data_IF_921018277589
#
_entry.id   IF_921018277589
#
_cell.length_a   1.000
_cell.length_b   1.000
_cell.length_c   1.000
_cell.angle_alpha   90.00
_cell.angle_beta   90.00
_cell.angle_gamma   90.00
#
_symmetry.space_group_name_H-M   'P 1'
#
loop_
_entity.id
_entity.type
_entity.pdbx_description
1 polymer ?
#
# COMPACT_ATOMS: atom_id res chain seq x y z
N UNK A 1 -10.15 6.35 -9.33
CA UNK A 1 -8.80 6.69 -8.85
C UNK A 1 -8.97 8.56 -8.86
N UNK A 2 -9.36 8.67 -10.22
CA UNK A 2 -9.57 10.24 -10.27
C UNK A 2 -10.19 11.14 -9.23
N UNK A 3 -11.29 10.44 -8.66
CA UNK A 3 -12.26 10.98 -7.53
C UNK A 3 -11.68 11.00 -5.87
N UNK A 4 -10.47 10.31 -5.96
CA UNK A 4 -9.65 9.75 -4.64
C UNK A 4 -8.49 10.71 -4.56
N UNK A 5 -7.92 11.39 -5.54
CA UNK A 5 -6.79 12.60 -5.33
C UNK A 5 -7.20 13.54 -4.66
N UNK A 6 -8.25 14.60 -4.98
CA UNK A 6 -8.83 15.69 -4.53
C UNK A 6 -8.53 15.49 -2.59
N UNK A 7 -9.50 14.20 -2.40
CA UNK A 7 -9.89 14.32 -1.16
C UNK A 7 -8.30 13.58 -0.59
N UNK A 8 -7.60 12.97 -0.47
CA UNK A 8 -6.42 12.96 -0.61
C UNK A 8 -5.23 14.19 0.12
N UNK A 9 -5.48 14.80 -1.50
CA UNK A 9 -4.87 16.37 -1.22
C UNK A 9 -5.31 16.78 0.02
N UNK A 10 -6.46 17.19 0.39
CA UNK A 10 -7.50 17.92 1.20
C UNK A 10 -6.86 17.51 2.85
N UNK A 11 -7.26 16.49 2.76
CA UNK A 11 -6.49 15.33 3.95
C UNK A 11 -5.17 15.87 4.05
N UNK A 12 -4.32 15.36 3.69
CA UNK A 12 -3.15 15.77 3.93
C UNK A 12 -2.57 17.53 3.83
N UNK A 13 -3.20 18.42 3.07
CA UNK A 13 -2.97 19.73 3.48
C UNK A 13 -3.19 20.21 4.93
N UNK A 14 -4.79 19.54 5.54
CA UNK A 14 -4.96 19.79 6.86
C UNK A 14 -4.41 19.36 8.26
N UNK A 15 -3.94 17.80 7.51
CA UNK A 15 -3.27 17.16 8.56
C UNK A 15 -1.52 18.55 8.53
N UNK A 16 -1.22 18.66 7.90
CA UNK A 16 0.25 19.46 7.48
C UNK A 16 -0.29 21.19 8.51
N UNK A 17 -1.49 21.43 8.53
CA UNK A 17 -1.80 22.72 9.20
C UNK A 17 -2.16 22.69 10.30
N UNK A 18 -2.72 21.26 10.63
CA UNK A 18 -3.11 20.42 12.40
C UNK A 18 -1.54 20.75 12.58
N UNK A 19 -0.71 19.52 12.21
CA UNK A 19 0.75 19.49 12.80
C UNK A 19 1.45 20.58 12.82
N UNK A 20 1.39 22.13 12.20
CA UNK A 20 1.68 23.28 11.90
C UNK A 20 1.38 23.93 13.62
N UNK A 21 0.21 23.54 13.27
CA UNK A 21 -0.45 24.48 14.97
C UNK A 21 -0.18 23.80 15.88
N UNK A 22 0.23 22.70 16.28
CA UNK A 22 1.09 22.23 17.58
C UNK A 22 2.69 22.47 17.36
N UNK A 23 3.42 22.97 16.27
CA UNK A 23 4.94 22.98 16.25
C UNK A 23 4.77 24.64 16.84
N UNK A 24 4.08 25.40 16.17
CA UNK A 24 4.59 26.89 16.32
C UNK A 24 4.14 27.46 17.81
N UNK A 25 5.15 27.83 18.46
CA UNK A 25 5.63 28.86 19.03
C UNK A 25 5.91 30.43 17.74
N UNK A 26 4.93 31.21 17.33
CA UNK A 26 5.55 31.86 16.35
C UNK A 26 6.60 32.65 17.19
N UNK A 27 7.26 33.53 16.70
CA UNK A 27 8.02 34.58 17.51
C UNK A 27 8.23 34.61 18.97
N UNK A 28 8.13 33.55 19.95
CA UNK A 28 7.97 33.41 21.22
C UNK A 28 6.75 34.21 21.85
N UNK A 29 5.83 34.29 21.53
CA UNK A 29 4.49 34.35 22.06
C UNK A 29 3.61 33.24 21.56
N UNK A 30 3.34 32.33 22.59
CA UNK A 30 2.38 31.22 22.24
C UNK A 30 0.88 31.82 22.05
N UNK A 31 0.36 31.66 21.02
CA UNK A 31 -1.11 31.68 20.68
C UNK A 31 -1.89 31.35 21.85
N UNK A 32 -3.16 31.99 22.52
CA UNK A 32 -3.82 31.83 23.25
C UNK A 32 -4.22 30.39 22.97
N UNK A 33 -4.10 29.75 24.01
CA UNK A 33 -4.73 28.16 24.26
C UNK A 33 -6.18 28.28 23.60
N UNK A 34 -7.09 29.25 23.81
CA UNK A 34 -8.76 29.22 23.20
C UNK A 34 -8.27 29.22 21.79
N UNK A 35 -7.81 30.20 21.30
CA UNK A 35 -7.29 30.63 19.72
C UNK A 35 -6.78 29.05 19.17
N UNK A 36 -6.08 28.85 20.03
CA UNK A 36 -5.28 27.24 19.58
C UNK A 36 -6.07 26.40 19.01
N UNK A 37 -7.47 25.53 20.24
CA UNK A 37 -8.14 24.93 20.29
C UNK A 37 -9.25 25.31 19.39
N UNK A 38 -9.83 26.15 19.00
CA UNK A 38 -10.69 26.60 18.05
C UNK A 38 -9.80 26.35 16.67
N UNK A 39 -9.10 26.79 16.31
CA UNK A 39 -8.40 26.57 15.00
C UNK A 39 -8.43 24.97 14.80
N UNK A 40 -7.72 24.22 16.00
CA UNK A 40 -7.78 22.43 15.54
C UNK A 40 -9.15 21.95 15.51
N UNK A 41 -10.03 22.28 16.54
CA UNK A 41 -11.39 21.73 16.13
C UNK A 41 -11.72 22.25 14.33
N UNK A 42 -11.74 23.09 14.05
CA UNK A 42 -12.12 23.74 12.61
C UNK A 42 -11.54 22.76 11.37
N UNK A 43 -10.08 22.58 11.84
CA UNK A 43 -8.83 21.58 11.12
C UNK A 43 -9.87 19.78 11.58
N UNK A 44 -10.02 19.70 12.63
CA UNK A 44 -11.07 18.23 12.65
C UNK A 44 -11.88 17.88 11.75
N UNK A 45 -12.77 18.88 11.89
CA UNK A 45 -13.89 18.86 11.15
C UNK A 45 -13.33 18.66 9.48
N UNK A 46 -12.67 19.12 8.87
CA UNK A 46 -11.70 18.63 7.70
C UNK A 46 -11.22 17.22 7.76
N UNK A 47 -10.65 17.33 8.73
CA UNK A 47 -9.79 15.62 9.02
C UNK A 47 -10.67 14.71 8.93
N UNK A 48 -11.66 14.28 9.51
CA UNK A 48 -12.89 13.69 10.00
C UNK A 48 -13.51 13.63 8.71
N UNK A 49 -14.18 14.62 7.30
CA UNK A 49 -14.92 14.38 6.44
C UNK A 49 -13.69 13.29 5.27
N UNK A 50 -12.66 14.51 5.16
CA UNK A 50 -11.78 13.81 4.55
C UNK A 50 -11.26 12.51 4.45
N UNK A 51 -11.13 12.20 6.17
CA UNK A 51 -10.15 10.68 6.52
C UNK A 51 -11.35 9.91 6.24
N UNK A 52 -13.02 9.97 7.05
CA UNK A 52 -13.73 8.72 6.92
C UNK A 52 -13.73 8.68 5.09
N UNK A 53 -13.61 9.79 4.36
CA UNK A 53 -13.69 8.88 3.00
C UNK A 53 -12.85 8.57 2.53
N UNK A 54 -11.71 8.57 2.30
CA UNK A 54 -10.82 8.10 2.52
C UNK A 54 -10.46 6.31 3.25
N UNK A 55 -10.70 6.21 4.19
CA UNK A 55 -10.85 5.25 4.83
C UNK A 55 -12.15 4.04 4.36
N UNK A 56 -13.27 4.63 3.75
CA UNK A 56 -14.18 4.51 2.74
C UNK A 56 -13.92 3.38 1.74
N UNK A 57 -13.04 4.24 0.72
CA UNK A 57 -11.93 4.02 -0.43
C UNK A 57 -11.07 2.64 -0.12
N UNK A 58 -10.67 2.88 0.99
CA UNK A 58 -9.26 1.85 1.13
C UNK A 58 -10.31 0.54 1.50
N UNK A 59 -11.41 0.59 2.25
CA UNK A 59 -11.87 -0.90 2.30
C UNK A 59 -12.98 -1.69 1.37
N UNK A 60 -12.95 -0.02 0.09
CA UNK A 60 -13.56 -1.09 -0.85
C UNK A 60 -12.92 -1.68 -1.88
N UNK A 61 -11.77 -0.78 -1.61
CA UNK A 61 -10.05 -0.85 -2.80
C UNK A 61 -10.04 -2.69 -2.02
N UNK A 62 -9.76 -2.81 -0.95
CA UNK A 62 -9.61 -4.11 -0.53
C UNK A 62 -10.39 -5.28 -0.59
N UNK A 63 -11.62 -5.21 -0.44
CA UNK A 63 -12.68 -5.74 -0.83
C UNK A 63 -12.55 -6.60 -2.39
N UNK A 64 -11.78 -6.09 -3.38
CA UNK A 64 -11.41 -6.45 -4.55
C UNK A 64 -10.20 -6.78 -4.63
N UNK A 65 -9.21 -6.09 -3.74
CA UNK A 65 -7.68 -6.76 -3.78
C UNK A 65 -7.73 -8.10 -2.67
N UNK A 66 -7.74 -7.97 -2.00
CA UNK A 66 -7.61 -9.23 -1.17
C UNK A 66 -7.93 -10.80 -1.63
N UNK A 67 -9.23 -11.21 -2.40
CA UNK A 67 -8.99 -12.35 -2.67
C UNK A 67 -8.47 -12.50 -3.80
N UNK A 68 -8.06 -11.62 -5.00
CA UNK A 68 -7.01 -11.96 -5.90
C UNK A 68 -5.68 -12.00 -5.29
N UNK A 69 -4.76 -11.18 -4.42
CA UNK A 69 -3.99 -11.28 -3.51
C UNK A 69 -4.02 -12.83 -2.90
N UNK A 70 -4.92 -13.61 -2.17
CA UNK A 70 -4.98 -14.54 -1.31
C UNK A 70 -4.91 -15.39 -2.67
N UNK A 71 -5.82 -15.49 -3.52
CA UNK A 71 -5.47 -16.58 -4.83
C UNK A 71 -4.28 -16.39 -5.42
N UNK A 72 -3.31 -15.38 -5.79
CA UNK A 72 -2.46 -15.30 -6.06
C UNK A 72 -1.61 -15.94 -5.70
N UNK A 73 -1.44 -15.92 -4.22
CA UNK A 73 -0.73 -16.40 -2.80
C UNK A 73 -0.71 -17.78 -3.27
N UNK A 74 -1.74 -18.45 -2.87
CA UNK A 74 -2.39 -19.64 -2.79
C UNK A 74 -1.45 -20.59 -3.87
N UNK A 75 -1.69 -20.22 -5.24
CA UNK A 75 -1.34 -20.61 -6.29
C UNK A 75 0.70 -20.57 -6.19
N UNK A 76 1.03 -19.79 -5.84
CA UNK A 76 2.52 -19.33 -5.57
C UNK A 76 3.36 -20.02 -4.46
N UNK A 77 2.65 -20.10 -3.50
CA UNK A 77 2.45 -21.47 -1.90
C UNK A 77 2.22 -23.00 -2.51
N UNK A 78 1.84 -23.12 -3.53
CA UNK A 78 1.35 -24.09 -3.96
C UNK A 78 0.22 -24.97 -2.86
N UNK A 79 -0.68 -23.96 -1.94
CA UNK A 79 -1.47 -24.20 -0.88
C UNK A 79 -0.64 -25.07 0.46
N UNK A 80 0.50 -24.39 0.28
CA UNK A 80 1.13 -24.30 1.65
C UNK A 80 1.18 -23.78 2.51
N UNK A 81 0.38 -22.48 2.32
CA UNK A 81 0.59 -21.65 3.38
C UNK A 81 -0.99 -20.55 2.97
N UNK A 82 -1.96 -20.13 3.85
CA UNK A 82 -2.75 -19.56 3.61
C UNK A 82 -2.05 -17.46 3.84
N UNK A 83 -2.47 -16.43 2.83
CA UNK A 83 -2.50 -15.69 3.09
C UNK A 83 -3.77 -14.71 3.45
N UNK A 84 -3.47 -13.64 4.37
CA UNK A 84 -4.61 -12.81 4.71
C UNK A 84 -4.61 -11.66 4.34
N UNK A 85 -5.50 -10.60 4.31
CA UNK A 85 -5.25 -8.81 4.26
C UNK A 85 -6.07 -8.60 5.88
N UNK A 86 -5.74 -7.80 6.16
CA UNK A 86 -6.87 -6.86 7.11
C UNK A 86 -6.28 -5.59 7.03
N UNK A 87 -7.17 -4.75 7.47
CA UNK A 87 -7.14 -3.59 7.40
C UNK A 87 -7.00 -3.01 9.16
N UNK A 88 -6.08 -2.41 9.48
CA UNK A 88 -6.06 -2.13 11.06
C UNK A 88 -6.59 -0.94 10.86
N UNK A 89 -7.68 -0.81 11.06
CA UNK A 89 -8.62 0.78 11.31
C UNK A 89 -8.51 1.33 12.48
N UNK A 90 -8.16 2.59 13.27
CA UNK A 90 -7.97 3.21 14.11
C UNK A 90 -9.82 3.71 14.40
N UNK A 91 -10.75 3.43 13.75
CA UNK A 91 -12.08 3.96 14.21
C UNK A 91 -13.19 2.62 12.83
N UNK A 92 -14.35 3.21 13.41
CA UNK A 92 -15.19 2.14 12.83
C UNK A 92 -15.88 3.51 11.71
N UNK A 93 -16.72 3.38 10.69
CA UNK A 93 -17.37 4.19 9.63
C UNK A 93 -17.90 4.92 10.85
N UNK A 94 -17.89 6.33 10.09
CA UNK A 94 -18.67 7.87 11.10
C UNK A 94 -17.72 8.10 12.48
N UNK A 95 -16.86 7.27 12.78
CA UNK A 95 -16.36 7.29 14.46
C UNK A 95 -14.73 8.32 14.70
N UNK A 96 -14.52 8.73 13.13
CA UNK A 96 -13.24 9.86 12.97
C UNK A 96 -13.46 11.14 13.59
N UNK A 97 -14.71 11.39 13.42
CA UNK A 97 -14.85 13.15 14.37
C UNK A 97 -14.83 12.96 15.92
N UNK A 98 -15.09 11.87 16.41
CA UNK A 98 -15.35 11.53 17.50
C UNK A 98 -13.72 11.15 18.38
N UNK A 99 -13.21 10.25 17.37
CA UNK A 99 -11.59 9.91 17.83
C UNK A 99 -11.02 11.41 18.03
N UNK A 100 -10.74 12.05 16.67
CA UNK A 100 -10.16 13.30 16.85
C UNK A 100 -10.04 13.97 18.33
N UNK A 101 -11.56 14.70 18.88
CA UNK A 101 -12.11 15.02 19.81
C UNK A 101 -11.51 14.15 20.77
N UNK A 102 -11.59 13.44 21.21
CA UNK A 102 -10.93 12.22 22.15
C UNK A 102 -9.17 12.34 22.50
N UNK A 103 -8.95 12.06 21.17
CA UNK A 103 -7.43 12.03 21.27
C UNK A 103 -6.98 13.73 21.12
N UNK A 104 -7.39 14.54 20.73
CA UNK A 104 -7.11 16.49 20.93
C UNK A 104 -6.47 16.46 22.36
N UNK A 105 -6.17 16.16 23.67
CA UNK A 105 -5.25 16.89 24.69
C UNK A 105 -3.82 15.71 24.44
N UNK A 106 -4.10 14.31 23.88
CA UNK A 106 -2.74 13.69 23.72
C UNK A 106 -2.11 14.38 22.52
N UNK A 107 -2.75 14.92 21.68
CA UNK A 107 -1.97 15.15 20.79
C UNK A 107 -1.28 17.04 20.73
N UNK A 108 -2.07 17.35 22.00
CA UNK A 108 -1.47 18.87 21.86
C UNK A 108 -0.03 18.76 23.03
N UNK A 109 -0.07 17.47 23.65
CA UNK A 109 0.95 17.12 24.30
C UNK A 109 1.94 15.84 23.53
N UNK A 110 1.51 15.66 22.55
CA UNK A 110 2.62 14.89 21.75
C UNK A 110 3.10 15.93 20.79
N UNK A 111 2.66 16.93 20.20
CA UNK A 111 2.53 17.95 19.21
C UNK A 111 2.68 17.11 17.92
N UNK A 112 1.95 16.32 17.71
CA UNK A 112 1.55 15.73 16.41
C UNK A 112 0.60 15.23 16.14
N UNK A 113 -0.69 14.90 15.02
CA UNK A 113 -1.51 14.33 14.87
C UNK A 113 -1.59 12.48 15.05
N UNK A 114 -2.34 12.18 15.74
CA UNK A 114 -2.02 10.33 16.38
C UNK A 114 -3.17 9.90 15.98
N UNK A 115 -4.27 10.20 15.14
CA UNK A 115 -4.96 9.45 14.85
C UNK A 115 -5.98 9.98 13.16
N UNK A 116 -6.47 8.80 12.88
CA UNK A 116 -6.34 9.28 11.23
C UNK A 116 -6.08 7.94 10.38
N UNK A 117 -6.37 8.05 8.89
CA UNK A 117 -5.92 6.91 7.85
C UNK A 117 -4.43 7.18 7.49
N UNK A 118 -3.70 8.29 8.37
CA UNK A 118 -2.29 8.29 8.56
C UNK A 118 -1.95 7.35 9.17
N UNK A 119 -2.25 6.78 9.65
CA UNK A 119 -2.09 6.18 11.33
C UNK A 119 -2.50 4.51 10.84
N UNK A 120 -3.17 3.97 10.18
CA UNK A 120 -3.68 3.16 9.84
C UNK A 120 -2.88 2.20 8.61
N UNK A 121 -3.31 0.74 8.75
CA UNK A 121 -2.04 0.05 8.34
C UNK A 121 -2.88 -1.03 7.47
N UNK A 122 -2.49 -1.72 6.68
CA UNK A 122 -2.95 -2.95 5.74
C UNK A 122 -2.11 -4.16 6.63
N UNK A 123 -2.24 -5.16 7.58
CA UNK A 123 -1.72 -5.81 8.13
C UNK A 123 -1.66 -7.42 7.28
N UNK A 124 -0.67 -7.64 6.86
CA UNK A 124 -0.96 -9.35 6.01
C UNK A 124 -0.29 -10.55 7.08
N UNK A 125 -1.36 -11.40 6.79
CA UNK A 125 -1.33 -12.51 7.91
C UNK A 125 -0.45 -13.94 7.09
N UNK A 126 0.47 -14.35 7.40
CA UNK A 126 0.11 -15.89 6.91
C UNK A 126 0.25 -16.67 8.43
N UNK A 127 -0.53 -17.67 7.86
CA UNK A 127 -1.15 -18.44 9.08
C UNK A 127 -1.76 -18.33 10.70
N UNK A 128 -2.60 -16.76 9.81
CA UNK A 128 -2.80 -16.34 11.17
C UNK A 128 -1.32 -15.61 11.79
N UNK A 129 -0.46 -15.34 11.53
CA UNK A 129 0.51 -14.62 11.80
C UNK A 129 1.07 -13.61 11.35
N UNK A 130 1.10 -12.37 11.79
CA UNK A 130 2.10 -11.23 10.70
C UNK A 130 3.36 -11.59 10.38
N UNK A 131 3.23 -11.49 8.79
CA UNK A 131 4.05 -11.72 7.76
C UNK A 131 5.42 -10.94 8.05
N UNK A 132 5.34 -9.17 8.43
CA UNK A 132 6.39 -8.62 8.87
C UNK A 132 7.13 -9.10 9.82
N UNK A 133 6.71 -10.44 10.81
CA UNK A 133 7.63 -10.07 11.83
C UNK A 133 8.06 -12.00 11.89
N UNK A 134 6.91 -12.55 10.80
CA UNK A 134 7.14 -14.19 11.32
C UNK A 134 7.74 -14.94 9.94
N UNK A 135 7.31 -14.19 8.74
CA UNK A 135 7.67 -14.40 7.43
C UNK A 135 9.20 -15.02 7.09
N UNK A 136 9.61 -15.95 6.54
CA UNK A 136 10.84 -15.94 5.87
C UNK A 136 11.07 -14.92 4.54
N UNK A 137 12.36 -14.30 4.82
CA UNK A 137 12.70 -13.72 3.05
C UNK A 137 11.81 -13.94 2.14
N UNK A 138 12.02 -15.41 1.71
CA UNK A 138 11.36 -15.79 0.46
C UNK A 138 9.89 -15.82 0.68
N UNK A 139 9.10 -16.05 2.04
CA UNK A 139 7.80 -15.49 2.12
C UNK A 139 6.93 -14.23 1.79
N UNK A 140 7.73 -12.77 2.45
CA UNK A 140 7.86 -12.11 2.42
C UNK A 140 7.93 -11.22 0.65
N UNK A 141 8.77 -11.78 0.10
CA UNK A 141 8.86 -11.48 -1.37
C UNK A 141 7.63 -12.21 -2.25
N UNK A 142 7.14 -13.50 -1.61
CA UNK A 142 5.67 -14.05 -2.09
C UNK A 142 4.42 -13.38 -2.21
N UNK A 143 4.64 -12.81 -0.64
CA UNK A 143 3.69 -11.88 -0.59
C UNK A 143 3.54 -10.27 -1.53
N UNK A 144 4.69 -10.05 -1.47
CA UNK A 144 4.76 -8.76 -1.99
C UNK A 144 4.23 -8.81 -3.62
N UNK A 145 4.93 -10.09 -4.21
CA UNK A 145 4.47 -10.53 -5.60
C UNK A 145 2.95 -10.28 -5.70
N UNK A 146 2.06 -11.55 -5.26
CA UNK A 146 0.80 -11.68 -5.03
C UNK A 146 -0.17 -10.64 -4.85
N UNK A 147 0.58 -9.67 -4.18
CA UNK A 147 -0.06 -8.26 -4.07
C UNK A 147 0.24 -7.49 -5.40
N UNK A 148 1.42 -7.30 -6.25
CA UNK A 148 1.50 -6.71 -7.28
C UNK A 148 0.39 -7.24 -8.44
N UNK A 149 0.72 -8.28 -8.38
CA UNK A 149 -0.22 -9.21 -9.22
C UNK A 149 -1.98 -9.04 -8.88
N UNK A 150 -2.10 -9.03 -7.75
CA UNK A 150 -3.08 -8.75 -7.71
C UNK A 150 -3.73 -7.05 -7.93
N UNK A 151 -2.99 -5.94 -7.71
CA UNK A 151 -3.17 -4.87 -8.39
C UNK A 151 -3.18 -4.55 -9.58
N UNK A 152 -2.34 -5.58 -10.34
CA UNK A 152 -2.51 -5.24 -11.71
C UNK A 152 -3.46 -6.25 -12.43
N UNK A 153 -4.00 -7.04 -12.00
CA UNK A 153 -5.22 -7.23 -12.03
C UNK A 153 -6.87 -6.50 -11.59
N UNK A 154 -6.89 -6.14 -10.73
CA UNK A 154 -7.66 -4.87 -10.25
C UNK A 154 -7.65 -3.69 -11.02
N UNK A 155 -6.11 -3.06 -11.52
CA UNK A 155 -6.67 -2.44 -12.72
C UNK A 155 -6.90 -2.57 -13.17
N UNK A 156 -6.81 -3.92 -14.39
CA UNK A 156 -7.52 -4.17 -15.71
C UNK A 156 -8.83 -4.47 -15.34
N UNK A 157 -9.53 -5.04 -14.29
CA UNK A 157 -11.60 -4.71 -13.78
C UNK A 157 -11.77 -3.56 -14.50
N UNK A 158 -10.92 -2.70 -13.87
CA UNK A 158 -11.56 -1.34 -13.83
C UNK A 158 -11.27 -0.22 -14.99
N UNK A 159 -9.62 -0.31 -15.55
CA UNK A 159 -10.17 -0.02 -16.91
C UNK A 159 -10.27 -0.65 -18.38
N UNK A 160 -10.76 -1.99 -17.86
CA UNK A 160 -10.59 -2.74 -19.75
C UNK A 160 -9.50 -2.89 -19.97
N UNK A 161 -8.17 -2.74 -19.47
CA UNK A 161 -6.66 -3.00 -20.24
C UNK A 161 -5.48 -3.10 -19.10
N UNK A 162 -5.15 -4.36 -19.35
CA UNK A 162 -3.60 -4.88 -18.64
C UNK A 162 -2.73 -3.71 -18.67
N UNK A 163 -2.30 -3.39 -17.22
CA UNK A 163 -1.08 -2.58 -17.33
C UNK A 163 -0.20 -3.11 -17.55
N UNK A 164 1.38 -2.38 -18.45
CA UNK A 164 2.47 -3.12 -18.40
C UNK A 164 3.42 -3.46 -16.60
N UNK A 165 3.55 -4.74 -16.76
CA UNK A 165 4.58 -5.21 -15.70
C UNK A 165 5.56 -4.80 -15.73
N UNK A 166 6.67 -4.09 -14.66
CA UNK A 166 7.74 -3.98 -14.09
C UNK A 166 8.45 -5.03 -13.54
N UNK A 167 9.12 -5.72 -13.66
CA UNK A 167 9.91 -6.66 -12.83
C UNK A 167 11.41 -7.04 -12.39
N UNK A 168 11.92 -5.93 -11.69
CA UNK A 168 13.29 -5.76 -11.50
C UNK A 168 13.88 -6.66 -10.34
N UNK A 169 14.69 -7.64 -10.83
CA UNK A 169 15.26 -8.97 -10.12
C UNK A 169 14.48 -9.79 -9.41
N UNK A 170 13.62 -10.09 -9.76
CA UNK A 170 12.45 -10.40 -8.44
C UNK A 170 12.60 -12.15 -9.09
N UNK A 171 13.16 -12.55 -10.07
CA UNK A 171 13.33 -14.22 -10.64
C UNK A 171 14.41 -14.70 -9.77
N UNK A 172 15.75 -13.96 -8.99
CA UNK A 172 16.91 -14.25 -8.45
C UNK A 172 16.66 -14.95 -7.10
N UNK A 173 15.42 -14.31 -6.65
CA UNK A 173 14.79 -14.64 -4.87
C UNK A 173 13.94 -15.27 -5.08
N UNK A 174 13.34 -15.98 -5.79
CA UNK A 174 12.32 -17.21 -6.30
C UNK A 174 12.82 -18.60 -6.24
N UNK A 175 11.90 -19.32 -5.48
CA UNK A 175 12.75 -21.01 -6.00
C UNK A 175 12.56 -20.89 -7.60
N UNK A 176 12.54 -22.47 -8.03
CA UNK A 176 11.88 -23.07 -9.31
C UNK A 176 10.75 -22.86 -10.19
N UNK A 177 9.73 -23.47 -8.40
CA UNK A 177 8.26 -23.48 -8.74
C UNK A 177 7.64 -22.24 -8.76
N UNK A 178 8.29 -21.41 -7.99
CA UNK A 178 7.43 -19.53 -8.27
C UNK A 178 7.84 -19.00 -9.41
N UNK A 179 9.08 -19.23 -9.64
CA UNK A 179 9.72 -18.88 -11.33
C UNK A 179 8.68 -19.11 -12.58
N UNK A 180 8.19 -20.57 -12.66
CA UNK A 180 7.56 -21.47 -13.46
C UNK A 180 6.36 -20.74 -13.32
N UNK A 181 5.70 -20.06 -11.95
CA UNK A 181 4.39 -19.88 -11.85
C UNK A 181 4.14 -18.49 -12.42
N UNK A 182 5.60 -17.52 -12.08
CA UNK A 182 5.50 -16.08 -12.50
C UNK A 182 5.40 -15.50 -14.12
N UNK A 183 6.32 -16.88 -14.56
CA UNK A 183 7.00 -16.70 -15.59
C UNK A 183 5.41 -17.33 -16.40
N UNK A 184 4.58 -18.19 -15.94
CA UNK A 184 3.18 -18.59 -16.92
C UNK A 184 2.54 -17.75 -16.88
N UNK A 185 2.11 -17.15 -15.10
CA UNK A 185 0.94 -16.01 -15.34
C UNK A 185 1.72 -14.36 -16.24
N UNK A 186 2.78 -14.07 -16.86
CA UNK A 186 2.82 -12.90 -17.25
C UNK A 186 2.55 -13.43 -19.15
N UNK A 187 2.53 -14.59 -19.41
CA UNK A 187 2.71 -14.87 -20.95
C UNK A 187 0.99 -14.11 -21.59
N UNK A 188 0.19 -13.72 -20.93
CA UNK A 188 -0.64 -12.77 -21.61
C UNK A 188 -0.56 -11.42 -20.85
N UNK A 189 0.41 -10.87 -20.79
CA UNK A 189 0.43 -9.43 -19.99
C UNK A 189 1.74 -9.06 -20.98
N UNK A 190 1.68 -7.74 -21.45
CA UNK A 190 3.49 -7.05 -21.37
C UNK A 190 3.56 -7.12 -20.28
N UNK A 191 5.24 -7.32 -20.13
CA UNK A 191 5.83 -7.51 -19.09
C UNK A 191 7.34 -7.56 -19.27
N UNK A 192 7.98 -6.59 -18.66
CA UNK A 192 9.35 -6.59 -18.44
C UNK A 192 9.96 -7.19 -17.33
N UNK A 193 10.70 -8.08 -17.62
CA UNK A 193 11.75 -8.82 -16.42
C UNK A 193 13.06 -8.19 -16.56
N UNK A 194 13.39 -8.18 -15.61
CA UNK A 194 15.19 -8.08 -15.35
C UNK A 194 15.80 -9.28 -14.10
N UNK A 195 16.87 -9.53 -14.52
CA UNK A 195 17.29 -10.70 -13.92
C UNK A 195 19.17 -10.57 -13.92
N UNK A 196 19.81 -11.31 -12.89
CA UNK A 196 21.27 -11.25 -13.17
C UNK A 196 21.77 -12.54 -13.79
N UNK A 197 20.03 -13.99 -13.47
CA UNK A 197 20.87 -15.04 -13.69
C UNK A 197 20.28 -15.19 -14.98
N UNK A 198 21.30 -16.00 -16.40
CA UNK A 198 21.07 -15.93 -17.55
C UNK A 198 20.35 -17.30 -18.15
N UNK A 199 20.22 -18.03 -16.94
CA UNK A 199 18.99 -19.36 -17.08
C UNK A 199 17.97 -19.16 -16.62
N UNK A 200 17.45 -17.93 -15.78
CA UNK A 200 16.01 -17.85 -15.72
C UNK A 200 15.06 -17.61 -16.89
N UNK A 201 15.81 -17.42 -17.73
CA UNK A 201 14.91 -16.89 -19.59
C UNK A 201 15.23 -18.35 -20.68
N UNK A 202 15.93 -19.52 -20.20
CA UNK A 202 15.68 -20.98 -20.90
C UNK A 202 14.53 -20.93 -21.31
N UNK A 203 13.43 -21.02 -20.78
CA UNK A 203 12.22 -21.59 -21.08
C UNK A 203 10.96 -20.43 -21.12
N UNK A 204 11.68 -19.14 -21.48
CA UNK A 204 10.23 -18.34 -21.80
C UNK A 204 10.15 -17.95 -23.63
N UNK A 205 9.29 -17.90 -23.68
CA UNK A 205 8.63 -17.50 -25.15
C UNK A 205 8.79 -15.95 -25.75
N UNK A 206 8.68 -15.31 -24.31
CA UNK A 206 9.36 -13.87 -24.63
C UNK A 206 10.87 -13.74 -25.49
N UNK A 207 10.94 -12.20 -25.75
CA UNK A 207 11.89 -12.06 -26.19
C UNK A 207 12.83 -11.61 -25.20
N UNK A 208 14.10 -11.93 -25.58
CA UNK A 208 15.68 -11.56 -24.38
C UNK A 208 16.59 -11.08 -25.10
N UNK A 209 17.05 -10.43 -24.15
CA UNK A 209 17.91 -9.24 -24.66
C UNK A 209 18.94 -9.29 -23.74
N UNK A 210 20.12 -8.61 -23.54
CA UNK A 210 21.41 -8.83 -22.59
C UNK A 210 21.95 -7.38 -22.68
N UNK A 211 21.64 -7.26 -21.51
CA UNK A 211 22.60 -5.81 -21.24
C UNK A 211 24.11 -5.53 -20.92
N UNK A 212 25.21 -5.65 -22.03
CA UNK A 212 26.24 -5.20 -21.28
C UNK A 212 26.95 -3.77 -21.52
N UNK A 213 27.46 -3.15 -20.81
CA UNK A 213 28.64 -1.77 -20.78
C UNK A 213 27.47 -1.05 -21.31
N UNK A 214 26.09 -1.02 -21.16
CA UNK A 214 25.30 -0.11 -21.28
C UNK A 214 24.79 -0.37 -22.75
N UNK A 215 24.88 -1.53 -23.55
CA UNK A 215 24.50 -1.58 -25.19
C UNK A 215 23.27 -2.83 -24.63
N UNK A 216 22.58 -2.80 -25.15
CA UNK A 216 21.46 -3.35 -25.37
C UNK A 216 21.55 -4.67 -26.46
N UNK A 217 21.57 -6.29 -26.69
CA UNK A 217 21.69 -6.86 -27.82
C UNK A 217 20.56 -8.18 -27.56
N UNK A 218 20.21 -8.26 -28.95
CA UNK A 218 18.89 -9.08 -28.56
C UNK A 218 19.47 -10.80 -28.98
N UNK A 219 19.25 -11.67 -27.50
CA UNK A 219 20.23 -13.09 -27.98
C UNK A 219 19.89 -14.41 -28.67
#
# INVERSE_FOLDING_TARGET
>A
LHDALPIYRRYIRALQQKNALFRRSVNGAARPYAEKRALLEVLNVELAQQGEAIQQRRRAYLETLAPLACSNYEELSHGAETLRLRYAAQFEPGGLAQLLRQKMPEELRAGQSLCGPHREDLELLLDGQPAKVYASQGQQRSVVLSLKMAEAAAAASITGEHPVLLLDDVLSELDDGRKQYLLTRMREKQTFVTSCDDTAFLRTDGEVYRMNGGVLTKV
#
